data_IF_826864863239
#
_entry.id   IF_826864863239
#
_cell.length_a   1.000
_cell.length_b   1.000
_cell.length_c   1.000
_cell.angle_alpha   90.00
_cell.angle_beta   90.00
_cell.angle_gamma   90.00
#
_symmetry.space_group_name_H-M   'P 1'
#
loop_
_entity.id
_entity.type
_entity.pdbx_description
1 polymer ?
#
# COMPACT_ATOMS: atom_id res chain seq x y z
N UNK A 1 24.06 10.13 4.24
CA UNK A 1 23.94 9.64 5.38
C UNK A 1 23.58 9.97 6.57
N UNK A 2 23.71 10.73 7.26
CA UNK A 2 23.81 11.47 8.55
C UNK A 2 22.21 11.93 8.24
N UNK A 3 22.41 12.84 7.22
CA UNK A 3 20.78 13.72 6.89
C UNK A 3 19.92 13.06 7.19
N UNK A 4 19.93 11.70 6.25
CA UNK A 4 18.29 10.99 6.22
C UNK A 4 18.45 10.04 7.76
N UNK A 5 19.64 10.01 8.20
CA UNK A 5 19.45 9.21 9.67
C UNK A 5 19.60 10.06 11.20
N UNK A 6 20.20 11.29 11.12
CA UNK A 6 20.42 12.38 12.38
C UNK A 6 19.72 13.07 12.16
N UNK A 7 19.06 13.53 11.34
CA UNK A 7 18.02 14.77 10.71
C UNK A 7 17.48 15.23 12.64
N UNK A 8 16.99 14.19 13.63
CA UNK A 8 16.97 14.42 14.68
C UNK A 8 17.90 14.81 15.43
N UNK A 9 18.92 14.92 15.84
CA UNK A 9 20.30 15.06 16.41
C UNK A 9 20.45 16.28 16.07
N UNK A 10 21.35 17.19 17.13
CA UNK A 10 22.17 18.23 16.70
C UNK A 10 23.35 18.36 16.06
N UNK A 11 23.79 19.31 14.83
CA UNK A 11 24.72 18.90 13.85
C UNK A 11 24.68 17.97 13.06
N UNK A 12 23.54 16.91 12.94
CA UNK A 12 23.51 15.67 12.44
C UNK A 12 24.51 14.87 13.03
N UNK A 13 24.50 15.21 14.40
CA UNK A 13 25.86 13.82 15.29
C UNK A 13 27.37 14.24 14.79
N UNK A 14 27.55 15.05 13.97
CA UNK A 14 28.92 15.90 14.38
C UNK A 14 29.61 15.84 15.27
N UNK A 15 30.57 15.27 15.94
CA UNK A 15 31.59 15.65 16.89
C UNK A 15 31.36 17.29 17.11
N UNK A 16 31.53 17.88 18.39
CA UNK A 16 32.01 19.33 18.28
C UNK A 16 33.03 19.83 17.96
N UNK A 17 34.44 19.37 18.29
CA UNK A 17 35.53 19.43 18.22
C UNK A 17 36.57 18.85 16.97
N UNK A 18 35.57 18.32 16.26
CA UNK A 18 36.04 17.74 14.34
C UNK A 18 35.25 19.00 13.72
N UNK A 19 36.45 18.82 12.49
CA UNK A 19 35.80 19.93 11.27
C UNK A 19 36.43 18.74 10.19
N UNK A 20 35.46 17.31 9.74
CA UNK A 20 35.80 16.82 8.63
C UNK A 20 35.43 18.13 7.27
N UNK A 21 35.66 17.71 6.34
CA UNK A 21 35.54 18.45 5.13
C UNK A 21 32.99 18.02 4.75
N UNK A 22 32.85 17.11 5.69
CA UNK A 22 31.79 16.84 5.13
C UNK A 22 30.66 17.42 6.40
N UNK A 23 31.17 18.03 7.31
CA UNK A 23 30.53 19.15 8.47
C UNK A 23 30.96 20.51 7.94
N UNK A 24 31.75 20.56 7.30
CA UNK A 24 32.14 22.06 6.53
C UNK A 24 30.81 22.17 5.60
N UNK A 25 30.17 21.32 4.52
CA UNK A 25 29.59 21.35 3.77
C UNK A 25 28.24 21.37 4.72
N UNK A 26 27.88 20.89 5.32
CA UNK A 26 26.71 20.64 6.32
C UNK A 26 26.21 22.04 6.79
N UNK A 27 27.38 22.47 7.57
CA UNK A 27 27.23 24.09 7.83
C UNK A 27 26.63 24.91 6.71
N UNK A 28 27.48 25.06 5.76
CA UNK A 28 27.20 26.11 4.92
C UNK A 28 25.80 25.90 4.04
N UNK A 29 25.44 25.10 4.29
CA UNK A 29 24.01 24.42 3.64
C UNK A 29 22.89 24.56 4.57
N UNK A 30 23.18 24.10 5.65
CA UNK A 30 22.13 23.48 6.38
C UNK A 30 21.99 24.28 7.91
N UNK A 31 23.11 24.64 8.26
CA UNK A 31 23.27 25.21 9.59
C UNK A 31 22.69 26.61 9.82
N UNK A 32 23.62 27.09 9.03
CA UNK A 32 23.46 28.60 8.77
C UNK A 32 22.53 29.08 8.17
N UNK A 33 22.23 28.45 7.03
CA UNK A 33 21.08 28.90 6.36
C UNK A 33 19.67 28.80 7.18
N UNK A 34 19.67 28.16 8.18
CA UNK A 34 18.41 27.66 9.04
C UNK A 34 17.90 26.50 8.10
N UNK A 35 18.13 25.67 7.24
CA UNK A 35 17.44 24.78 6.95
C UNK A 35 17.38 23.53 8.41
N UNK A 36 18.64 23.15 8.95
CA UNK A 36 18.43 22.30 9.94
C UNK A 36 18.51 23.27 11.48
N UNK A 37 17.48 22.97 12.16
CA UNK A 37 17.40 23.60 12.93
C UNK A 37 16.14 23.48 14.26
N UNK A 38 16.43 23.40 15.12
CA UNK A 38 15.58 23.10 16.76
C UNK A 38 13.80 23.81 16.14
N UNK A 39 12.89 22.92 16.53
CA UNK A 39 11.47 23.45 16.29
C UNK A 39 11.02 22.57 17.55
N UNK A 40 10.15 23.13 18.66
CA UNK A 40 9.33 22.53 19.05
C UNK A 40 10.56 21.54 20.39
N UNK A 41 11.51 22.04 20.61
CA UNK A 41 12.54 21.24 21.18
C UNK A 41 13.66 20.21 20.85
N UNK A 42 13.27 19.88 19.30
CA UNK A 42 13.41 18.99 18.71
C UNK A 42 14.26 19.45 17.05
N UNK A 43 15.65 18.83 17.15
CA UNK A 43 15.97 19.05 15.95
C UNK A 43 15.53 19.00 14.73
N UNK A 44 15.56 19.01 13.58
CA UNK A 44 14.39 18.63 12.48
C UNK A 44 15.43 19.72 10.90
N UNK A 45 15.15 19.00 9.68
CA UNK A 45 15.23 19.60 8.41
C UNK A 45 13.48 19.89 8.13
N UNK A 46 13.93 21.44 7.89
CA UNK A 46 12.60 22.59 8.12
C UNK A 46 12.93 23.45 6.75
N UNK A 47 12.01 23.84 6.57
CA UNK A 47 12.19 25.28 5.64
C UNK A 47 12.70 26.57 6.21
N UNK A 48 13.65 27.20 5.41
CA UNK A 48 14.40 28.39 6.22
C UNK A 48 13.81 29.48 6.07
N UNK A 49 14.10 30.35 7.54
CA UNK A 49 13.35 31.73 7.09
C UNK A 49 14.43 32.42 6.52
N UNK A 50 13.62 33.62 6.73
CA UNK A 50 14.20 35.16 6.13
C UNK A 50 15.84 35.08 6.76
N UNK A 51 16.71 35.14 6.12
CA UNK A 51 18.06 35.42 6.50
C UNK A 51 19.36 35.59 5.57
N UNK A 52 20.20 36.46 6.07
CA UNK A 52 21.08 36.95 5.31
C UNK A 52 21.92 36.09 3.56
N UNK A 53 21.68 34.79 4.27
CA UNK A 53 21.99 33.63 3.00
C UNK A 53 20.64 33.29 2.23
N UNK A 54 19.66 34.22 2.15
CA UNK A 54 18.20 33.85 1.22
C UNK A 54 18.13 32.71 1.06
N UNK A 55 18.31 31.51 1.58
CA UNK A 55 17.96 30.32 1.27
C UNK A 55 16.52 30.12 1.24
N UNK A 56 15.59 30.82 1.92
CA UNK A 56 14.39 30.89 1.94
C UNK A 56 13.69 31.00 0.44
N UNK A 57 14.40 32.04 -0.15
CA UNK A 57 14.17 32.85 -1.84
C UNK A 57 14.13 31.16 -2.78
N UNK A 58 15.02 30.33 -2.25
CA UNK A 58 15.49 29.46 -3.16
C UNK A 58 14.25 28.47 -3.11
N UNK A 59 14.12 27.96 -1.58
CA UNK A 59 12.46 27.19 -1.08
C UNK A 59 11.56 27.63 -2.31
N UNK A 60 11.10 29.09 -2.27
CA UNK A 60 9.92 29.75 -2.74
C UNK A 60 9.81 28.98 -4.03
N UNK A 61 11.70 29.48 -4.57
CA UNK A 61 11.27 28.98 -6.18
C UNK A 61 11.23 27.78 -6.59
N UNK A 62 11.70 26.66 -5.87
CA UNK A 62 11.67 25.10 -5.62
C UNK A 62 9.81 25.65 -5.68
N UNK A 63 9.22 25.92 -4.70
CA UNK A 63 7.52 25.76 -4.53
C UNK A 63 6.88 26.63 -5.98
N UNK A 64 7.41 27.53 -6.48
CA UNK A 64 6.96 27.99 -7.71
C UNK A 64 7.34 27.24 -8.94
N UNK A 65 8.45 26.50 -8.96
CA UNK A 65 8.51 25.65 -10.50
C UNK A 65 7.93 24.40 -10.32
N UNK A 66 7.17 23.88 -8.96
CA UNK A 66 6.20 22.66 -8.95
C UNK A 66 5.15 22.64 -8.77
N UNK A 67 4.94 23.89 -8.05
CA UNK A 67 3.33 23.85 -7.99
C UNK A 67 2.69 24.43 -9.40
N UNK A 68 3.60 25.13 -10.22
CA UNK A 68 2.91 25.25 -11.85
C UNK A 68 2.78 24.32 -12.00
N UNK A 69 3.37 23.02 -11.81
CA UNK A 69 3.01 22.32 -13.39
C UNK A 69 1.92 21.40 -12.87
N UNK A 70 1.30 20.59 -13.57
CA UNK A 70 0.13 19.99 -13.64
C UNK A 70 0.51 18.26 -13.82
N UNK A 71 1.79 18.25 -13.35
CA UNK A 71 2.21 16.65 -14.07
C UNK A 71 3.73 16.60 -12.91
N UNK A 72 4.33 15.25 -12.72
CA UNK A 72 5.68 15.35 -11.92
C UNK A 72 6.72 16.02 -12.72
N UNK A 73 7.42 16.43 -12.01
CA UNK A 73 8.49 17.58 -12.27
C UNK A 73 9.44 16.49 -12.03
N UNK A 74 10.48 17.00 -13.67
CA UNK A 74 11.56 15.86 -13.39
C UNK A 74 12.85 16.61 -12.85
N UNK A 75 13.58 15.81 -12.02
CA UNK A 75 14.45 16.69 -11.28
C UNK A 75 15.69 17.63 -11.87
N UNK A 76 16.20 16.73 -13.28
CA UNK A 76 17.01 17.53 -13.90
C UNK A 76 16.14 18.57 -14.57
N UNK A 77 15.22 18.91 -14.61
CA UNK A 77 14.47 19.99 -15.51
C UNK A 77 14.55 21.39 -14.08
N UNK A 78 14.41 20.70 -13.15
CA UNK A 78 14.27 21.69 -11.75
C UNK A 78 16.08 22.36 -11.27
N UNK A 79 16.93 20.87 -11.35
CA UNK A 79 18.10 21.63 -11.56
C UNK A 79 18.79 22.73 -12.78
N UNK A 80 18.11 22.64 -13.89
CA UNK A 80 18.33 23.03 -14.45
C UNK A 80 17.90 24.71 -14.38
N UNK A 81 16.38 24.98 -13.84
CA UNK A 81 15.98 25.76 -13.34
C UNK A 81 16.58 26.62 -11.85
N UNK A 82 17.43 26.17 -11.10
CA UNK A 82 17.85 26.11 -10.13
C UNK A 82 19.71 26.89 -10.12
N UNK A 83 19.83 26.50 -11.10
CA UNK A 83 21.00 27.19 -11.83
C UNK A 83 21.24 28.20 -12.65
N UNK A 84 20.45 28.47 -13.08
CA UNK A 84 19.83 29.58 -13.47
C UNK A 84 19.94 31.06 -12.67
N UNK A 85 20.29 32.57 -12.78
CA UNK A 85 19.59 33.51 -12.54
C UNK A 85 18.34 33.49 -11.66
N UNK A 86 17.50 34.42 -10.83
CA UNK A 86 18.31 34.56 -9.93
C UNK A 86 19.20 33.65 -8.61
N UNK A 87 19.33 32.39 -9.07
CA UNK A 87 19.91 31.29 -7.81
C UNK A 87 21.34 31.09 -8.16
N UNK A 88 21.70 30.65 -9.09
CA UNK A 88 23.20 29.99 -9.85
C UNK A 88 23.37 29.28 -9.07
N UNK A 89 22.66 28.30 -8.60
CA UNK A 89 23.70 27.09 -7.80
C UNK A 89 24.18 26.43 -8.66
N UNK A 90 25.48 25.43 -7.86
CA UNK A 90 26.14 24.99 -8.19
C UNK A 90 25.96 23.49 -8.72
N UNK A 91 26.08 22.69 -9.54
CA UNK A 91 25.64 21.52 -9.77
C UNK A 91 25.59 20.41 -8.71
N UNK A 92 27.31 20.23 -8.01
CA UNK A 92 27.58 19.88 -7.33
C UNK A 92 26.92 19.56 -5.34
N UNK A 93 26.08 20.44 -5.43
CA UNK A 93 25.17 20.71 -4.82
C UNK A 93 23.60 20.87 -4.38
N UNK A 94 23.00 20.69 -5.76
CA UNK A 94 21.66 20.58 -6.07
C UNK A 94 21.28 19.14 -5.18
N UNK A 95 21.84 17.83 -5.73
CA UNK A 95 21.21 17.00 -4.59
C UNK A 95 20.82 16.71 -3.79
N UNK A 96 22.00 17.41 -2.80
CA UNK A 96 22.21 17.91 -1.52
C UNK A 96 20.70 18.67 -0.62
N UNK A 97 20.53 20.25 -1.80
CA UNK A 97 19.65 20.81 -1.34
C UNK A 97 18.24 20.21 -1.66
N UNK A 98 18.22 19.28 -2.56
CA UNK A 98 16.84 18.87 -2.91
C UNK A 98 16.47 17.90 -2.11
N UNK A 99 17.34 16.98 -1.91
CA UNK A 99 17.16 16.38 -0.49
C UNK A 99 16.92 16.77 0.39
N UNK A 100 16.89 17.79 0.86
CA UNK A 100 16.59 18.36 2.04
C UNK A 100 15.29 19.52 2.52
N UNK A 101 14.91 19.66 0.91
CA UNK A 101 13.85 20.31 0.43
C UNK A 101 12.78 19.05 0.90
N UNK A 102 13.14 18.43 0.17
CA UNK A 102 11.81 17.04 0.23
C UNK A 102 12.02 16.07 1.54
N UNK A 103 12.92 16.27 2.00
CA UNK A 103 12.71 16.22 3.87
C UNK A 103 12.19 16.92 4.34
N UNK A 104 11.92 18.44 4.43
CA UNK A 104 11.28 19.59 4.81
C UNK A 104 9.57 19.51 4.85
N UNK A 105 9.35 19.02 3.09
CA UNK A 105 7.95 18.85 2.27
C UNK A 105 7.96 17.36 2.40
N UNK A 106 7.91 16.04 2.79
CA UNK A 106 7.36 14.92 2.98
C UNK A 106 6.22 14.64 2.85
N UNK A 107 5.25 15.28 3.28
CA UNK A 107 4.03 15.69 3.62
C UNK A 107 3.26 16.05 2.32
N UNK A 108 3.70 17.10 1.18
CA UNK A 108 3.00 17.05 0.57
C UNK A 108 3.84 16.97 -1.32
N UNK A 109 5.13 16.38 -1.08
CA UNK A 109 5.43 15.60 -1.99
C UNK A 109 5.46 14.20 -2.32
N UNK A 110 5.32 13.60 -3.47
CA UNK A 110 5.50 12.39 -4.10
C UNK A 110 6.81 11.94 -4.83
N UNK A 111 7.70 11.64 -4.09
CA UNK A 111 8.88 11.40 -5.11
C UNK A 111 9.01 9.54 -5.95
N UNK A 112 9.27 9.75 -7.13
CA UNK A 112 9.60 8.70 -7.82
C UNK A 112 10.77 8.53 -8.42
N UNK A 113 10.96 7.33 -8.60
CA UNK A 113 12.27 7.22 -9.58
C UNK A 113 11.56 5.48 -10.61
N UNK A 114 12.02 6.53 -11.87
CA UNK A 114 11.54 5.65 -13.10
C UNK A 114 10.37 5.64 -13.22
N UNK A 115 9.44 6.73 -12.63
CA UNK A 115 8.06 6.84 -12.62
C UNK A 115 7.20 5.64 -11.37
N UNK A 116 8.16 4.82 -10.87
CA UNK A 116 8.14 4.24 -9.30
C UNK A 116 7.67 4.86 -8.23
N UNK A 117 6.64 5.25 -7.34
CA UNK A 117 6.42 5.91 -6.62
C UNK A 117 8.00 5.56 -5.48
N UNK A 118 8.72 6.08 -4.57
CA UNK A 118 9.08 6.08 -3.28
C UNK A 118 8.82 6.64 -2.22
N UNK A 119 8.36 5.60 -1.58
CA UNK A 119 7.58 5.70 -0.43
C UNK A 119 8.48 6.46 1.12
N UNK A 120 10.11 5.96 0.55
CA UNK A 120 10.53 7.04 1.80
C UNK A 120 11.75 7.42 0.91
N UNK A 121 13.14 8.57 1.25
CA UNK A 121 14.31 8.46 0.78
C UNK A 121 15.39 7.90 1.24
N UNK A 122 15.60 6.41 0.64
CA UNK A 122 16.51 5.62 1.12
C UNK A 122 18.37 6.31 0.70
N UNK A 123 19.35 5.40 1.28
CA UNK A 123 20.69 5.99 0.61
C UNK A 123 20.81 5.44 -0.62
N UNK A 124 20.26 4.32 -1.06
CA UNK A 124 20.25 3.66 -2.59
C UNK A 124 19.76 4.70 -3.50
N UNK A 125 18.86 5.32 -3.56
CA UNK A 125 18.18 6.00 -4.17
C UNK A 125 18.44 7.50 -4.14
N UNK A 126 19.39 8.07 -2.92
CA UNK A 126 20.40 8.93 -3.21
C UNK A 126 21.41 8.81 -3.84
N UNK A 127 21.92 7.94 -3.32
CA UNK A 127 23.05 7.58 -4.46
C UNK A 127 22.77 7.24 -6.40
N UNK A 128 21.73 7.20 -6.59
CA UNK A 128 21.25 7.01 -7.90
C UNK A 128 20.86 8.23 -8.19
N UNK A 129 20.06 9.44 -7.01
CA UNK A 129 20.08 10.39 -7.28
C UNK A 129 21.21 11.33 -7.89
N UNK A 130 22.39 11.11 -7.14
CA UNK A 130 23.12 12.20 -7.65
C UNK A 130 24.14 11.66 -8.47
N UNK A 131 23.65 11.02 -9.34
CA UNK A 131 24.39 10.40 -10.73
C UNK A 131 23.52 10.18 -11.78
N UNK A 132 22.28 10.27 -11.50
CA UNK A 132 20.76 10.02 -12.83
C UNK A 132 19.97 10.96 -12.16
N UNK A 133 19.97 12.18 -11.94
CA UNK A 133 18.24 12.88 -11.16
C UNK A 133 17.65 13.24 -12.30
N UNK A 134 17.70 12.67 -13.70
CA UNK A 134 16.90 12.71 -14.82
C UNK A 134 15.74 11.33 -14.62
N UNK A 135 16.65 10.28 -13.58
CA UNK A 135 16.08 9.00 -13.07
C UNK A 135 14.01 9.92 -12.30
N UNK A 136 14.45 10.81 -11.60
CA UNK A 136 13.76 10.73 -10.43
C UNK A 136 12.67 12.34 -11.12
N UNK A 137 11.39 12.11 -10.64
CA UNK A 137 10.87 13.31 -10.61
C UNK A 137 9.69 13.65 -9.40
N UNK A 138 9.53 14.44 -9.04
CA UNK A 138 8.99 14.73 -7.88
C UNK A 138 7.52 15.25 -8.06
N UNK A 139 6.34 15.11 -7.60
CA UNK A 139 4.96 15.55 -8.14
C UNK A 139 4.36 16.51 -6.52
N UNK A 140 4.17 17.26 -6.27
CA UNK A 140 3.07 18.26 -5.20
C UNK A 140 1.81 17.10 -5.06
N UNK A 141 1.50 16.87 -4.54
CA UNK A 141 -0.32 16.13 -3.70
C UNK A 141 -0.27 17.46 -2.72
N UNK A 142 -1.40 18.69 -3.66
CA UNK A 142 -2.25 19.33 -2.51
C UNK A 142 -3.06 19.17 -1.42
N UNK A 143 -2.44 19.34 -0.59
CA UNK A 143 -3.37 19.04 0.32
C UNK A 143 -4.25 20.18 1.03
N UNK A 144 -3.99 20.95 -0.26
CA UNK A 144 -5.24 22.03 -0.11
C UNK A 144 -5.94 22.13 -1.13
N UNK A 145 -6.80 22.55 -1.55
CA UNK A 145 -8.03 22.85 -2.46
C UNK A 145 -8.75 21.48 -2.23
N UNK A 146 -9.10 20.77 -3.78
CA UNK A 146 -10.40 20.15 -3.68
C UNK A 146 -9.51 18.76 -3.22
N UNK A 147 -8.51 18.58 -3.93
CA UNK A 147 -8.05 16.85 -3.39
C UNK A 147 -7.93 16.70 -1.82
N UNK A 148 -7.93 17.69 -1.07
CA UNK A 148 -7.73 17.71 0.38
C UNK A 148 -9.26 17.15 0.68
N UNK A 149 -10.17 17.41 0.41
CA UNK A 149 -11.55 16.84 0.82
C UNK A 149 -11.61 15.76 0.68
N UNK A 150 -11.06 14.76 -0.48
CA UNK A 150 -11.46 13.46 -0.63
C UNK A 150 -10.04 12.47 0.14
N UNK A 151 -8.94 13.40 0.13
CA UNK A 151 -7.79 13.50 1.14
C UNK A 151 -8.34 12.80 2.69
N UNK A 152 -8.88 13.73 3.03
CA UNK A 152 -9.63 13.48 4.61
C UNK A 152 -10.57 12.66 4.30
N UNK A 153 -11.21 12.54 3.40
CA UNK A 153 -12.23 10.93 3.58
C UNK A 153 -11.37 9.72 3.59
N UNK A 154 -10.38 9.65 2.36
CA UNK A 154 -9.22 8.51 2.90
C UNK A 154 -8.54 8.24 4.14
N UNK A 155 -8.35 9.53 4.77
CA UNK A 155 -7.49 9.03 6.22
C UNK A 155 -8.95 8.75 7.30
N UNK A 156 -9.48 9.57 7.34
CA UNK A 156 -11.15 9.57 7.99
C UNK A 156 -11.49 7.81 7.80
N UNK A 157 -11.86 7.41 6.51
CA UNK A 157 -12.77 6.32 6.79
C UNK A 157 -11.31 4.91 6.94
N UNK A 158 -10.87 4.93 6.37
CA UNK A 158 -9.14 3.75 6.00
C UNK A 158 -8.50 3.61 7.43
N UNK A 159 -8.18 4.94 8.22
CA UNK A 159 -7.29 4.93 9.13
C UNK A 159 -7.78 5.71 10.54
N UNK A 160 -8.77 6.46 10.26
CA UNK A 160 -9.29 6.94 11.57
C UNK A 160 -8.70 8.19 12.07
N UNK A 161 -8.34 8.78 10.78
CA UNK A 161 -7.14 10.06 11.17
C UNK A 161 -7.44 11.45 11.02
N UNK A 162 -7.43 12.29 10.85
CA UNK A 162 -7.22 13.54 10.49
C UNK A 162 -6.14 13.98 9.55
N UNK A 163 -6.34 15.20 8.57
CA UNK A 163 -5.18 15.51 7.86
C UNK A 163 -4.16 15.54 8.30
N UNK A 164 -3.90 16.07 9.76
CA UNK A 164 -2.96 17.04 10.38
C UNK A 164 -1.89 15.73 11.11
N UNK A 165 -2.84 14.85 11.06
CA UNK A 165 -1.80 13.35 12.32
C UNK A 165 -1.68 12.28 10.59
N UNK A 166 -2.10 12.48 9.24
CA UNK A 166 -2.04 11.61 8.73
C UNK A 166 -1.31 12.23 6.83
N UNK A 167 -0.77 11.01 6.33
CA UNK A 167 -0.37 11.70 5.46
C UNK A 167 -0.36 10.60 3.59
N UNK A 168 -0.10 10.70 2.89
CA UNK A 168 -0.22 10.08 1.47
C UNK A 168 0.58 8.35 1.65
N UNK A 169 1.21 8.63 2.31
CA UNK A 169 2.02 7.63 2.65
C UNK A 169 1.31 6.93 3.95
N UNK A 170 0.74 7.01 4.88
CA UNK A 170 0.02 6.29 5.67
C UNK A 170 -1.22 5.93 5.02
N UNK A 171 -1.77 6.45 3.36
CA UNK A 171 -3.08 5.94 2.69
C UNK A 171 -2.23 4.48 2.08
N UNK A 172 -1.39 5.05 1.45
CA UNK A 172 -0.81 4.16 1.03
C UNK A 172 -0.39 2.71 1.46
N UNK A 173 0.42 2.75 2.65
CA UNK A 173 0.49 2.15 3.52
C UNK A 173 -0.78 0.81 3.64
N UNK A 174 -1.85 1.37 4.71
CA UNK A 174 -2.79 0.82 4.78
C UNK A 174 -3.37 0.01 3.39
N UNK A 175 -3.12 0.96 2.31
CA UNK A 175 -3.88 -0.10 0.99
C UNK A 175 -3.43 -1.14 0.91
N UNK A 176 -1.66 -1.23 0.83
CA UNK A 176 -0.98 -1.89 0.41
C UNK A 176 -0.64 -2.59 1.34
N UNK A 177 -0.79 -2.66 2.60
CA UNK A 177 -1.19 -3.61 3.75
C UNK A 177 -2.20 -4.52 3.41
N UNK A 178 -3.68 -4.04 3.47
CA UNK A 178 -4.61 -4.54 3.02
C UNK A 178 -4.81 -5.40 1.73
N UNK A 179 -4.44 -5.54 0.65
CA UNK A 179 -3.78 -6.22 -0.34
C UNK A 179 -3.02 -7.47 0.00
N UNK A 180 -2.09 -6.87 0.44
CA UNK A 180 -0.51 -7.98 0.44
C UNK A 180 -1.87 -8.91 1.85
N UNK A 181 -2.81 -8.42 2.42
CA UNK A 181 -3.21 -9.55 3.36
C UNK A 181 -4.18 -10.08 2.88
N UNK A 182 -4.35 -10.16 1.39
CA UNK A 182 -5.20 -10.72 1.00
C UNK A 182 -4.78 -12.21 0.41
N UNK A 183 -5.83 -13.52 0.47
CA UNK A 183 -5.36 -14.70 0.30
C UNK A 183 -4.97 -14.57 -0.93
N UNK A 184 -3.85 -15.82 -1.73
CA UNK A 184 -3.93 -15.61 -3.47
C UNK A 184 -5.35 -16.68 -4.08
N UNK A 185 -5.94 -16.83 -3.33
CA UNK A 185 -7.21 -16.71 -4.29
C UNK A 185 -7.82 -15.66 -4.44
N UNK A 186 -7.72 -14.93 -3.38
CA UNK A 186 -8.87 -13.75 -3.94
C UNK A 186 -8.09 -12.79 -4.67
N UNK A 187 -6.98 -12.82 -4.90
CA UNK A 187 -5.82 -11.83 -5.74
C UNK A 187 -6.12 -12.71 -7.32
N UNK A 188 -6.98 -13.64 -7.50
CA UNK A 188 -6.98 -14.14 -8.62
C UNK A 188 -8.54 -14.96 -9.20
N UNK A 189 -9.05 -15.31 -8.13
CA UNK A 189 -10.39 -15.60 -8.39
C UNK A 189 -11.33 -14.43 -9.37
N UNK A 190 -12.33 -15.04 -10.20
CA UNK A 190 -13.30 -13.98 -10.94
C UNK A 190 -14.29 -13.92 -10.18
N UNK A 191 -14.46 -15.04 -9.12
CA UNK A 191 -16.12 -15.22 -8.70
C UNK A 191 -16.66 -13.66 -7.93
N UNK A 192 -16.23 -12.54 -8.01
CA UNK A 192 -16.66 -11.31 -7.42
C UNK A 192 -17.36 -10.30 -8.57
N UNK A 193 -17.99 -9.81 -8.21
CA UNK A 193 -18.11 -8.57 -9.26
C UNK A 193 -17.86 -7.67 -10.01
N UNK A 194 -18.04 -7.53 -11.14
CA UNK A 194 -17.15 -6.92 -12.21
C UNK A 194 -16.48 -5.52 -11.43
N UNK A 195 -17.14 -4.49 -10.70
CA UNK A 195 -16.62 -3.27 -10.31
C UNK A 195 -15.76 -3.98 -8.78
N UNK A 196 -15.88 -4.87 -8.43
CA UNK A 196 -14.73 -5.62 -6.86
C UNK A 196 -13.61 -5.92 -7.95
N UNK A 197 -13.53 -6.67 -8.89
CA UNK A 197 -12.81 -7.31 -10.08
C UNK A 197 -12.04 -5.76 -10.17
N UNK A 198 -12.29 -4.95 -10.73
CA UNK A 198 -11.94 -3.85 -11.06
C UNK A 198 -10.58 -3.00 -9.87
N UNK A 199 -11.58 -2.83 -9.29
CA UNK A 199 -11.03 -2.03 -7.84
C UNK A 199 -9.21 -2.85 -7.40
N UNK A 200 -9.94 -4.65 -7.20
CA UNK A 200 -8.27 -5.29 -7.24
C UNK A 200 -7.27 -5.07 -8.42
N UNK A 201 -8.13 -5.13 -9.50
CA UNK A 201 -6.88 -4.89 -10.88
C UNK A 201 -6.13 -3.36 -10.70
N UNK A 202 -6.97 -2.66 -9.76
CA UNK A 202 -6.58 -0.61 -9.90
C UNK A 202 -5.02 -0.99 -9.22
N UNK A 203 -4.86 -1.45 -8.12
CA UNK A 203 -3.88 -1.96 -7.42
C UNK A 203 -2.15 -2.49 -7.43
N UNK A 204 -3.03 -3.27 -8.62
CA UNK A 204 -1.65 -3.99 -9.79
C UNK A 204 -1.07 -3.25 -10.59
N UNK A 205 -1.79 -2.38 -11.36
CA UNK A 205 -1.72 -1.58 -12.21
C UNK A 205 -1.07 -0.49 -12.15
N UNK A 206 -0.90 0.26 -10.93
CA UNK A 206 -0.28 1.55 -10.88
C UNK A 206 0.69 1.69 -10.48
N UNK A 207 1.17 2.50 -11.04
CA UNK A 207 3.09 2.96 -10.08
C UNK A 207 2.73 4.11 -9.13
N UNK A 208 1.96 4.70 -9.51
CA UNK A 208 1.31 6.15 -8.79
C UNK A 208 0.24 6.13 -8.23
N UNK A 209 0.85 6.16 -6.33
CA UNK A 209 -0.16 6.48 -5.08
C UNK A 209 -1.36 7.70 -6.02
N UNK A 210 -0.82 8.53 -6.62
CA UNK A 210 -1.38 9.89 -6.95
C UNK A 210 -2.72 9.11 -7.72
N UNK A 211 -2.44 8.45 -8.89
CA UNK A 211 -3.17 8.23 -9.65
C UNK A 211 -4.20 6.80 -9.28
N UNK A 212 -3.41 6.46 -8.44
CA UNK A 212 -4.76 5.22 -7.97
C UNK A 212 -5.45 5.90 -6.96
N UNK A 213 -5.63 6.95 -6.34
CA UNK A 213 -6.42 7.13 -5.35
C UNK A 213 -7.52 8.41 -6.06
N UNK A 214 -6.60 9.11 -6.57
CA UNK A 214 -7.74 10.22 -7.90
C UNK A 214 -8.36 9.83 -9.30
N UNK A 215 -7.92 8.73 -9.42
CA UNK A 215 -7.84 8.40 -11.09
C UNK A 215 -8.34 7.06 -10.77
N UNK A 216 -8.08 6.12 -10.54
CA UNK A 216 -8.34 4.69 -10.94
C UNK A 216 -9.35 4.08 -9.70
N UNK A 217 -9.07 4.16 -8.99
CA UNK A 217 -10.00 3.77 -7.81
C UNK A 217 -11.31 4.45 -7.97
N UNK A 218 -11.14 5.66 -8.48
CA UNK A 218 -13.05 6.49 -8.19
C UNK A 218 -13.24 5.67 -10.00
N UNK A 219 -12.41 5.78 -11.01
CA UNK A 219 -12.95 4.87 -11.80
C UNK A 219 -13.07 3.58 -11.84
N UNK A 220 -12.61 2.59 -10.80
CA UNK A 220 -13.01 1.30 -10.33
C UNK A 220 -14.42 1.29 -9.83
N UNK A 221 -14.53 1.84 -8.74
CA UNK A 221 -15.62 2.30 -8.68
C UNK A 221 -17.18 2.78 -8.71
N UNK A 222 -17.41 3.12 -10.16
CA UNK A 222 -17.70 3.62 -11.10
C UNK A 222 -18.25 5.18 -11.07
N UNK A 223 -17.13 6.02 -10.32
CA UNK A 223 -17.33 7.26 -10.34
C UNK A 223 -15.96 7.92 -11.57
N UNK A 224 -16.12 9.31 -12.27
CA UNK A 224 -15.61 10.08 -12.86
C UNK A 224 -14.17 10.04 -11.65
N UNK A 225 -13.14 10.72 -12.90
CA UNK A 225 -11.59 10.46 -12.25
C UNK A 225 -12.12 12.10 -11.39
N UNK A 226 -11.34 12.68 -10.48
CA UNK A 226 -11.43 13.18 -9.89
C UNK A 226 -10.66 14.05 -10.34
N UNK A 227 -10.93 15.10 -11.17
CA UNK A 227 -10.49 16.63 -11.59
C UNK A 227 -10.60 17.62 -10.70
N UNK A 228 -9.85 18.52 -11.06
CA UNK A 228 -9.86 19.94 -10.29
C UNK A 228 -11.17 20.76 -10.32
N UNK A 229 -12.03 20.60 -11.69
CA UNK A 229 -12.97 20.97 -11.82
C UNK A 229 -14.12 20.48 -10.93
N UNK A 230 -14.44 18.65 -11.42
CA UNK A 230 -15.34 17.65 -10.64
C UNK A 230 -15.37 17.99 -9.18
N UNK A 231 -14.62 18.30 -8.91
CA UNK A 231 -13.99 17.76 -6.97
C UNK A 231 -14.88 19.57 -6.75
N UNK A 232 -14.79 20.34 -7.33
CA UNK A 232 -15.01 21.91 -7.08
C UNK A 232 -16.88 21.75 -6.48
N UNK A 233 -17.67 21.31 -7.31
CA UNK A 233 -18.83 20.65 -7.20
C UNK A 233 -19.38 19.46 -6.81
N UNK A 234 -18.66 19.27 -5.57
CA UNK A 234 -19.05 18.44 -4.15
C UNK A 234 -19.36 17.02 -4.93
N UNK A 235 -19.24 16.43 -5.81
CA UNK A 235 -19.87 15.45 -6.92
C UNK A 235 -19.68 14.47 -5.67
N UNK A 236 -19.74 13.68 -4.70
CA UNK A 236 -19.91 12.17 -4.37
C UNK A 236 -18.62 11.58 -3.54
N UNK A 237 -17.69 12.49 -3.07
CA UNK A 237 -16.31 12.09 -2.07
C UNK A 237 -16.99 10.91 -1.00
N UNK A 238 -18.31 11.16 -0.40
CA UNK A 238 -18.27 10.23 0.62
C UNK A 238 -19.04 9.23 0.14
N UNK A 239 -20.16 9.09 -1.00
CA UNK A 239 -20.37 7.73 -2.02
C UNK A 239 -19.67 6.91 -2.61
N UNK A 240 -18.38 7.77 -3.37
CA UNK A 240 -17.08 6.96 -3.73
C UNK A 240 -16.54 6.18 -2.89
N UNK A 241 -16.47 6.79 -1.30
CA UNK A 241 -15.72 5.95 -0.13
C UNK A 241 -16.43 4.75 0.52
N UNK A 242 -17.88 5.45 0.77
CA UNK A 242 -18.50 4.12 0.96
C UNK A 242 -18.33 3.21 -0.06
N UNK A 243 -18.20 3.23 -1.58
CA UNK A 243 -18.45 1.75 -2.64
C UNK A 243 -17.25 1.80 -2.72
N UNK A 244 -16.11 2.51 -2.53
CA UNK A 244 -14.67 1.98 -1.76
C UNK A 244 -14.65 0.43 -0.75
N UNK A 245 -15.29 1.16 0.49
CA UNK A 245 -15.09 0.53 1.43
C UNK A 245 -15.72 -0.59 1.68
N UNK A 246 -16.55 -0.66 0.50
CA UNK A 246 -17.78 -1.78 0.20
C UNK A 246 -17.30 -3.21 -0.66
N UNK A 247 -16.41 -2.30 -1.55
CA UNK A 247 -15.22 -3.39 -2.75
C UNK A 247 -14.50 -4.22 -1.81
N UNK A 248 -13.72 -3.21 -0.92
CA UNK A 248 -12.60 -4.07 -0.10
C UNK A 248 -13.26 -5.11 1.35
N UNK A 249 -14.32 -4.80 1.32
CA UNK A 249 -15.32 -5.73 2.35
C UNK A 249 -15.22 -7.09 1.82
N UNK A 250 -15.88 -7.03 0.35
CA UNK A 250 -15.98 -8.11 -0.53
C UNK A 250 -14.66 -8.43 -0.87
N UNK A 251 -13.95 -8.16 -0.78
CA UNK A 251 -12.21 -8.51 -1.49
C UNK A 251 -12.04 -9.50 -0.34
N UNK A 252 -12.25 -9.09 1.19
CA UNK A 252 -11.73 -10.01 2.34
C UNK A 252 -12.34 -10.79 2.59
N UNK A 253 -13.75 -11.14 2.20
CA UNK A 253 -14.58 -12.02 2.64
C UNK A 253 -14.64 -13.01 1.19
N UNK A 254 -13.79 -12.74 0.35
CA UNK A 254 -14.16 -13.84 -0.65
C UNK A 254 -13.54 -15.45 -0.50
N UNK A 255 -12.48 -15.18 0.28
CA UNK A 255 -11.50 -16.48 1.19
C UNK A 255 -12.90 -17.48 2.08
N UNK A 256 -13.45 -16.41 3.49
CA UNK A 256 -14.57 -17.33 3.91
C UNK A 256 -15.89 -17.70 3.31
N UNK A 257 -16.22 -16.57 2.22
CA UNK A 257 -17.37 -17.46 1.51
C UNK A 257 -16.74 -18.55 0.69
N UNK A 258 -15.69 -18.78 -0.11
CA UNK A 258 -15.05 -20.30 -1.06
C UNK A 258 -15.16 -21.19 0.17
N UNK A 259 -14.83 -21.12 1.54
CA UNK A 259 -15.23 -22.05 2.42
C UNK A 259 -16.58 -22.61 3.04
N UNK A 260 -17.16 -21.36 3.48
CA UNK A 260 -18.71 -21.29 3.37
C UNK A 260 -19.30 -22.44 1.81
N UNK A 261 -18.83 -21.69 0.45
CA UNK A 261 -19.44 -22.66 -0.33
C UNK A 261 -18.84 -24.53 -0.39
N UNK A 262 -17.78 -24.46 -0.10
CA UNK A 262 -17.03 -25.66 0.25
C UNK A 262 -17.96 -26.24 1.12
N UNK A 263 -18.05 -26.03 2.36
CA UNK A 263 -18.77 -26.61 3.27
C UNK A 263 -19.91 -27.16 3.17
N UNK A 264 -20.80 -26.06 2.49
CA UNK A 264 -22.45 -26.79 1.58
C UNK A 264 -22.14 -27.95 0.59
N UNK A 265 -21.02 -27.83 -0.07
CA UNK A 265 -20.56 -28.85 -0.60
C UNK A 265 -20.39 -30.67 0.36
N UNK A 266 -19.61 -30.30 0.83
CA UNK A 266 -19.29 -31.06 1.74
C UNK A 266 -20.38 -31.64 2.44
N UNK A 267 -21.32 -30.88 3.06
CA UNK A 267 -22.80 -31.37 3.94
C UNK A 267 -23.26 -32.00 2.95
N UNK A 268 -23.41 -31.42 1.45
CA UNK A 268 -24.54 -31.62 0.75
C UNK A 268 -24.08 -33.61 0.09
N UNK A 269 -22.95 -33.49 0.08
CA UNK A 269 -22.44 -34.84 -0.38
C UNK A 269 -22.17 -35.87 0.36
N UNK A 270 -21.82 -35.59 1.66
CA UNK A 270 -22.63 -36.17 3.18
C UNK A 270 -23.74 -36.43 3.26
N UNK A 271 -24.48 -35.88 2.36
CA UNK A 271 -26.48 -35.90 2.91
C UNK A 271 -26.80 -35.30 4.16
N UNK A 272 -26.33 -34.31 4.36
CA UNK A 272 -26.34 -33.76 5.86
C UNK A 272 -26.92 -32.35 5.66
N UNK A 273 -27.87 -31.81 6.86
CA UNK A 273 -28.10 -30.93 7.20
C UNK A 273 -27.62 -29.72 6.53
N UNK A 274 -27.88 -28.70 5.55
CA UNK A 274 -26.84 -27.84 5.12
C UNK A 274 -26.89 -26.25 5.86
N UNK A 275 -27.74 -26.04 6.91
CA UNK A 275 -27.18 -25.31 7.95
C UNK A 275 -26.65 -25.67 9.46
N UNK A 276 -25.77 -27.01 9.00
CA UNK A 276 -24.82 -27.09 10.19
C UNK A 276 -23.98 -26.07 10.19
N UNK A 277 -23.27 -25.41 11.41
CA UNK A 277 -22.05 -24.77 11.65
C UNK A 277 -21.10 -25.93 11.19
N UNK A 278 -19.63 -24.84 11.12
CA UNK A 278 -18.34 -25.88 10.85
C UNK A 278 -18.06 -26.69 12.62
N UNK A 279 -18.39 -26.14 13.28
CA UNK A 279 -18.22 -26.82 14.66
C UNK A 279 -19.19 -28.50 14.67
N UNK A 280 -20.62 -28.25 14.83
CA UNK A 280 -21.38 -29.24 13.94
C UNK A 280 -20.91 -30.44 13.34
N UNK A 281 -20.66 -29.56 11.89
CA UNK A 281 -20.33 -31.16 10.73
C UNK A 281 -19.55 -31.22 11.12
N UNK A 282 -18.10 -30.99 12.21
CA UNK A 282 -16.96 -31.57 12.42
C UNK A 282 -16.95 -32.64 13.43
N UNK A 283 -18.46 -32.43 14.96
CA UNK A 283 -18.53 -33.06 15.45
C UNK A 283 -19.10 -34.13 15.21
N UNK A 284 -20.35 -33.88 14.34
CA UNK A 284 -20.88 -34.99 13.33
C UNK A 284 -20.21 -36.41 12.87
N UNK A 285 -19.36 -35.75 11.60
CA UNK A 285 -18.22 -36.64 11.19
C UNK A 285 -17.47 -37.24 12.13
N UNK A 286 -17.20 -36.49 13.22
CA UNK A 286 -15.87 -37.37 14.38
C UNK A 286 -16.83 -38.38 15.01
N UNK A 287 -18.33 -38.28 15.32
CA UNK A 287 -19.14 -39.11 16.22
C UNK A 287 -19.42 -40.26 14.88
N UNK A 288 -19.95 -40.16 13.73
CA UNK A 288 -20.02 -40.82 13.00
C UNK A 288 -19.55 -41.38 12.00
N UNK A 289 -18.37 -41.33 12.01
CA UNK A 289 -17.71 -41.78 10.89
C UNK A 289 -15.99 -42.48 11.75
N UNK A 290 -16.31 -42.28 13.03
CA UNK A 290 -14.99 -43.06 13.86
C UNK A 290 -14.64 -44.57 13.22
N UNK A 291 -13.46 -44.64 12.87
CA UNK A 291 -12.75 -45.90 12.75
C UNK A 291 -12.69 -46.72 11.31
N UNK A 292 -13.88 -45.95 10.51
CA UNK A 292 -13.81 -46.34 9.15
C UNK A 292 -12.97 -46.53 8.48
N UNK A 293 -11.77 -46.12 8.66
CA UNK A 293 -10.25 -46.05 8.63
C UNK A 293 -9.37 -47.58 8.54
N UNK A 294 -10.41 -47.89 9.60
CA UNK A 294 -9.70 -49.50 9.47
C UNK A 294 -10.54 -50.53 8.48
N UNK A 295 -11.71 -50.05 8.31
CA UNK A 295 -12.21 -51.10 7.73
C UNK A 295 -12.27 -50.88 5.94
N UNK A 296 -10.93 -50.06 4.95
CA UNK A 296 -11.13 -49.56 3.76
C UNK A 296 -9.86 -49.89 3.45
N UNK A 297 -9.97 -50.75 2.41
CA UNK A 297 -8.06 -50.82 2.07
C UNK A 297 -8.53 -50.04 0.92
N UNK A 298 -6.87 -49.88 0.13
CA UNK A 298 -6.71 -48.03 -0.64
C UNK A 298 -7.22 -48.28 -1.96
N UNK A 299 -8.71 -47.93 -2.06
CA UNK A 299 -9.07 -47.63 -3.01
C UNK A 299 -9.35 -46.34 -3.67
N UNK A 300 -9.20 -45.66 -4.04
CA UNK A 300 -9.15 -44.73 -5.24
C UNK A 300 -9.32 -43.28 -4.51
N UNK A 301 -8.02 -43.44 -3.32
CA UNK A 301 -7.81 -42.34 -2.39
C UNK A 301 -8.62 -42.14 -1.49
N UNK A 302 -10.10 -42.74 -1.10
CA UNK A 302 -11.14 -42.85 0.01
C UNK A 302 -10.45 -42.93 1.28
N UNK A 303 -9.43 -43.68 1.58
CA UNK A 303 -8.84 -43.80 3.29
C UNK A 303 -7.99 -42.56 3.75
N UNK A 304 -7.52 -41.93 2.01
CA UNK A 304 -7.04 -40.80 2.63
C UNK A 304 -8.31 -39.83 3.24
N UNK A 305 -9.52 -39.54 2.23
CA UNK A 305 -10.35 -38.76 2.58
C UNK A 305 -10.98 -38.90 4.05
N UNK A 306 -11.30 -40.26 4.05
CA UNK A 306 -11.46 -40.54 5.86
C UNK A 306 -10.58 -40.50 6.70
N UNK A 307 -9.78 -40.46 6.54
CA UNK A 307 -8.20 -40.12 7.69
C UNK A 307 -8.75 -38.69 7.75
N UNK A 308 -8.85 -37.75 6.70
CA UNK A 308 -8.85 -36.48 6.76
C UNK A 308 -10.12 -36.03 7.53
N UNK A 309 -11.33 -36.27 6.98
CA UNK A 309 -12.46 -36.19 7.61
C UNK A 309 -12.03 -36.33 9.20
N UNK A 310 -11.83 -37.50 9.75
CA UNK A 310 -11.33 -37.07 11.12
C UNK A 310 -10.40 -36.82 11.53
N UNK A 311 -9.56 -35.92 11.13
CA UNK A 311 -8.17 -35.57 11.37
C UNK A 311 -8.68 -34.20 12.89
N UNK A 312 -7.66 -34.32 13.83
CA UNK A 312 -7.87 -33.39 14.72
C UNK A 312 -6.95 -32.36 14.30
N UNK A 313 -7.49 -31.17 14.00
CA UNK A 313 -7.25 -29.74 13.66
C UNK A 313 -7.13 -28.61 14.86
N UNK A 314 -6.51 -27.93 14.75
CA UNK A 314 -6.38 -27.02 15.75
C UNK A 314 -7.75 -25.74 15.71
N UNK A 315 -8.70 -26.02 15.21
CA UNK A 315 -9.42 -25.50 15.22
C UNK A 315 -10.51 -25.94 13.82
N UNK A 316 -11.47 -25.29 13.84
CA UNK A 316 -12.77 -25.93 12.88
C UNK A 316 -12.21 -25.42 11.58
N UNK A 317 -12.23 -24.04 11.23
CA UNK A 317 -11.14 -23.50 9.46
C UNK A 317 -10.19 -24.93 9.22
N UNK A 318 -9.18 -24.79 9.78
CA UNK A 318 -7.86 -25.92 9.37
C UNK A 318 -8.42 -26.99 9.85
N UNK A 319 -9.04 -27.70 10.04
CA UNK A 319 -10.21 -28.81 9.76
C UNK A 319 -10.56 -28.57 8.20
N UNK A 320 -11.67 -27.86 8.29
CA UNK A 320 -12.39 -27.74 6.25
C UNK A 320 -11.17 -27.60 5.66
N UNK A 321 -10.04 -26.73 5.92
CA UNK A 321 -8.98 -26.21 4.95
C UNK A 321 -8.33 -26.98 4.65
N UNK A 322 -8.17 -28.53 6.27
CA UNK A 322 -7.20 -29.58 5.53
C UNK A 322 -7.82 -30.95 4.53
N UNK A 323 -9.44 -30.59 4.42
CA UNK A 323 -9.91 -31.35 3.73
C UNK A 323 -9.91 -30.91 2.07
N UNK A 324 -10.41 -29.74 2.30
CA UNK A 324 -10.20 -28.74 0.77
C UNK A 324 -9.27 -29.28 0.57
N UNK A 325 -7.76 -28.90 0.96
CA UNK A 325 -6.42 -29.15 0.43
C UNK A 325 -6.31 -30.54 0.06
N UNK A 326 -6.45 -31.87 0.61
CA UNK A 326 -6.75 -32.75 -0.14
C UNK A 326 -7.02 -32.81 -1.25
N UNK A 327 -8.48 -32.71 -1.32
CA UNK A 327 -9.39 -32.89 -2.91
C UNK A 327 -9.02 -31.61 -3.84
N UNK A 328 -8.86 -30.73 -3.54
CA UNK A 328 -7.98 -30.03 -4.43
C UNK A 328 -6.69 -29.73 -4.82
N UNK A 329 -5.49 -30.58 -4.36
CA UNK A 329 -4.73 -30.73 -4.40
C UNK A 329 -3.61 -30.03 -3.75
N UNK A 330 -4.17 -28.85 -3.63
CA UNK A 330 -3.36 -27.32 -3.28
C UNK A 330 -4.29 -26.78 -1.71
N UNK A 331 -3.45 -25.87 -0.67
CA UNK A 331 -4.07 -25.03 -0.06
C UNK A 331 -5.28 -24.33 -0.61
N UNK A 332 -6.63 -23.83 0.35
CA UNK A 332 -7.71 -23.57 -0.42
C UNK A 332 -7.24 -21.94 -0.12
N UNK A 333 -6.29 -21.21 0.35
CA UNK A 333 -5.88 -19.93 0.45
C UNK A 333 -4.89 -19.56 -0.98
N UNK A 334 -4.47 -20.54 -1.82
CA UNK A 334 -3.86 -20.63 -3.09
C UNK A 334 -5.00 -20.83 -4.02
N UNK A 335 -6.01 -21.30 -3.72
CA UNK A 335 -6.92 -21.88 -5.07
C UNK A 335 -6.84 -21.20 -6.25
N UNK A 336 -7.38 -21.66 -6.94
CA UNK A 336 -7.22 -21.64 -8.53
C UNK A 336 -8.64 -21.91 -9.52
N UNK A 337 -9.26 -21.86 -10.28
CA UNK A 337 -10.21 -22.15 -10.53
C UNK A 337 -9.89 -23.77 -11.00
N UNK A 338 -8.74 -24.03 -11.37
CA UNK A 338 -8.72 -25.78 -11.54
C UNK A 338 -8.36 -26.48 -9.89
N UNK A 339 -8.58 -25.61 -9.12
CA UNK A 339 -8.17 -26.77 -7.72
C UNK A 339 -9.55 -26.42 -7.45
N UNK A 340 -10.78 -25.47 -7.16
CA UNK A 340 -12.11 -25.58 -7.05
C UNK A 340 -12.46 -26.98 -7.44
N UNK A 341 -12.79 -26.62 -9.11
CA UNK A 341 -13.19 -27.60 -10.39
C UNK A 341 -12.39 -29.20 -10.00
N UNK A 342 -11.49 -29.49 -9.31
CA UNK A 342 -11.13 -30.80 -8.79
C UNK A 342 -11.40 -30.90 -7.22
N UNK A 343 -11.51 -29.88 -6.60
CA UNK A 343 -11.81 -30.43 -5.06
C UNK A 343 -13.54 -30.94 -5.79
N UNK A 344 -14.35 -30.04 -6.34
CA UNK A 344 -15.89 -30.40 -6.72
C UNK A 344 -15.73 -31.85 -7.03
N UNK A 345 -14.78 -32.12 -8.01
CA UNK A 345 -15.20 -33.22 -8.86
C UNK A 345 -14.31 -34.34 -7.68
N UNK A 346 -13.88 -34.52 -6.85
CA UNK A 346 -13.24 -35.36 -6.34
C UNK A 346 -13.81 -35.75 -4.84
N UNK A 347 -14.70 -34.33 -4.24
CA UNK A 347 -15.56 -34.35 -3.81
C UNK A 347 -17.04 -35.82 -3.92
N UNK A 348 -17.07 -35.92 -5.32
CA UNK A 348 -18.47 -36.72 -6.02
C UNK A 348 -17.80 -37.81 -6.33
N UNK A 349 -16.93 -38.11 -6.59
CA UNK A 349 -16.25 -39.31 -6.54
C UNK A 349 -15.97 -40.45 -4.84
N UNK A 350 -15.71 -39.83 -3.96
CA UNK A 350 -15.83 -40.14 -2.57
C UNK A 350 -16.94 -40.38 -1.79
N UNK A 351 -18.01 -39.82 -1.93
CA UNK A 351 -19.36 -39.79 -1.58
C UNK A 351 -20.32 -40.47 -2.43
#
# INVERSE_FOLDING_TARGET
>A
TLMLSHAHIENLGFEQNKFPPEKSIYRALFKETGVHRKQNGVWSIVAPKANNYQMHKVWQGIDKFIDEQDKAVNLNALYQHLQQPPYGIKAGVLPLLFVAYYLANQRRLALYENGVFCPQMSLEHFEILLKRPDLFSVEVFAMEGVKANLFSHYLKKLLDKTPEDGSLLDIIKALARFIHSLPDYTQHTKNLDKQTLTVRDAFAKTQSPIQLLFEHLPKACGFSAFTEDELVAEKYPEEFMNALVSHLKQLKQAYPDLLMNFQQQLTHALKLEPTLSRAELRQYIQQHYQGLDKYNHERDGLQAFIKRLQNNKTDDEAWLESIAALLGKAPPNKWRAEHQAQAEYQLVQQC
#
